data_IF_057977427676
#
_entry.id   IF_057977427676
#
_cell.length_a   1.000
_cell.length_b   1.000
_cell.length_c   1.000
_cell.angle_alpha   90.00
_cell.angle_beta   90.00
_cell.angle_gamma   90.00
#
_symmetry.space_group_name_H-M   'P 1'
#
loop_
_entity.id
_entity.type
_entity.pdbx_description
1 polymer ?
#
# COMPACT_ATOMS: atom_id res chain seq x y z
N UNK A 1 -19.08 12.97 -23.09
CA UNK A 1 -18.47 14.46 -22.04
C UNK A 1 -19.88 14.63 -21.12
N UNK A 2 -19.02 14.73 -20.25
CA UNK A 2 -19.74 15.63 -18.88
C UNK A 2 -19.50 16.63 -18.43
N UNK A 3 -20.50 17.30 -18.29
CA UNK A 3 -20.07 18.80 -17.59
C UNK A 3 -20.51 18.69 -15.63
N UNK A 4 -19.87 19.40 -15.09
CA UNK A 4 -19.67 19.22 -13.74
C UNK A 4 -19.89 20.81 -13.54
N UNK A 5 -21.13 21.91 -13.63
CA UNK A 5 -20.78 22.94 -13.33
C UNK A 5 -21.37 23.61 -11.55
N UNK A 6 -21.01 24.91 -11.06
CA UNK A 6 -21.60 25.50 -9.92
C UNK A 6 -20.79 24.65 -8.79
N UNK A 7 -19.60 24.43 -8.87
CA UNK A 7 -19.06 24.15 -8.12
C UNK A 7 -17.84 24.45 -7.41
N UNK A 8 -17.70 24.22 -6.36
CA UNK A 8 -16.20 24.73 -5.44
C UNK A 8 -15.43 23.76 -5.69
N UNK A 9 -14.50 23.94 -6.48
CA UNK A 9 -13.45 22.64 -6.76
C UNK A 9 -12.25 22.97 -5.63
N UNK A 10 -12.12 21.85 -5.28
CA UNK A 10 -10.66 21.60 -4.44
C UNK A 10 -9.58 20.68 -4.78
N UNK A 11 -9.01 21.48 -6.03
CA UNK A 11 -7.82 20.16 -6.63
C UNK A 11 -6.80 19.70 -5.83
N UNK A 12 -6.41 20.14 -4.83
CA UNK A 12 -5.60 19.85 -4.13
C UNK A 12 -3.94 19.61 -4.45
N UNK A 13 -3.79 20.61 -5.77
CA UNK A 13 -2.54 20.86 -6.18
C UNK A 13 -2.62 22.35 -6.42
N UNK A 14 -3.97 23.17 -6.06
CA UNK A 14 -3.51 24.51 -6.38
C UNK A 14 -4.62 25.06 -5.77
N UNK A 15 -4.83 26.32 -5.69
CA UNK A 15 -6.25 27.15 -4.86
C UNK A 15 -7.47 26.96 -5.42
N UNK A 16 -8.23 26.97 -4.62
CA UNK A 16 -9.86 26.52 -4.21
C UNK A 16 -10.33 27.37 -5.54
N UNK A 17 -11.01 26.49 -6.03
CA UNK A 17 -12.34 27.72 -7.39
C UNK A 17 -13.28 27.39 -6.92
N UNK A 18 -13.89 28.76 -6.95
CA UNK A 18 -15.26 29.03 -6.39
C UNK A 18 -16.11 29.17 -7.63
N UNK A 19 -17.04 28.55 -7.71
CA UNK A 19 -18.29 28.45 -9.14
C UNK A 19 -17.85 28.18 -10.20
N UNK A 20 -17.08 27.09 -10.11
CA UNK A 20 -15.64 26.44 -10.88
C UNK A 20 -16.87 25.40 -11.78
N UNK A 21 -16.58 24.99 -12.98
CA UNK A 21 -16.94 23.75 -13.79
C UNK A 21 -15.68 23.07 -13.66
N UNK A 22 -15.99 21.75 -14.57
CA UNK A 22 -14.93 20.24 -14.43
C UNK A 22 -15.88 19.71 -15.62
N UNK A 23 -14.59 19.38 -16.99
CA UNK A 23 -15.34 18.71 -18.25
C UNK A 23 -14.46 17.10 -18.51
N UNK A 24 -15.63 16.11 -18.07
CA UNK A 24 -14.67 14.83 -18.42
C UNK A 24 -15.20 14.14 -19.26
N UNK A 25 -14.12 13.58 -20.07
CA UNK A 25 -14.74 12.71 -21.35
C UNK A 25 -13.14 11.28 -20.69
N UNK A 26 -14.53 10.54 -21.37
CA UNK A 26 -13.31 8.93 -21.31
C UNK A 26 -12.93 8.90 -20.37
N UNK A 27 -13.68 8.94 -19.03
CA UNK A 27 -13.64 8.74 -17.68
C UNK A 27 -12.41 9.47 -17.31
N UNK A 28 -11.74 10.87 -17.96
CA UNK A 28 -10.43 11.70 -17.34
C UNK A 28 -11.53 13.32 -17.88
N UNK A 29 -10.12 13.96 -16.96
CA UNK A 29 -10.51 15.12 -16.64
C UNK A 29 -9.86 15.69 -17.59
N UNK A 30 -10.74 16.38 -18.71
CA UNK A 30 -9.99 17.43 -19.59
C UNK A 30 -9.82 19.00 -19.65
N UNK A 31 -10.57 19.52 -18.41
CA UNK A 31 -10.15 20.32 -18.23
C UNK A 31 -11.23 21.17 -16.88
N UNK A 32 -10.91 22.02 -15.90
CA UNK A 32 -11.73 22.39 -15.22
C UNK A 32 -10.84 23.85 -15.06
N UNK A 33 -12.33 24.70 -14.41
CA UNK A 33 -11.59 26.21 -14.22
C UNK A 33 -12.93 26.62 -13.48
N UNK A 34 -12.70 28.70 -13.49
CA UNK A 34 -13.87 29.47 -12.99
C UNK A 34 -14.53 29.84 -14.29
N UNK A 35 -15.97 30.23 -14.61
CA UNK A 35 -16.48 31.42 -15.58
C UNK A 35 -16.41 30.24 -16.52
N UNK A 36 -17.33 29.12 -16.95
CA UNK A 36 -18.07 28.61 -17.94
C UNK A 36 -18.60 29.73 -18.91
N UNK A 37 -17.54 30.04 -20.46
CA UNK A 37 -18.24 30.43 -21.17
C UNK A 37 -18.54 29.32 -22.02
N UNK A 38 -19.22 28.06 -21.33
CA UNK A 38 -19.92 26.95 -22.05
C UNK A 38 -21.21 27.43 -22.85
N UNK A 39 -20.77 27.91 -23.80
CA UNK A 39 -22.09 29.21 -24.68
C UNK A 39 -23.12 27.55 -25.29
N UNK A 40 -23.02 26.46 -24.82
CA UNK A 40 -23.77 25.06 -25.25
C UNK A 40 -24.05 24.15 -24.43
N UNK A 41 -24.29 24.05 -23.39
CA UNK A 41 -24.76 22.81 -22.64
C UNK A 41 -25.26 22.05 -23.58
N UNK A 42 -26.02 22.37 -24.58
CA UNK A 42 -25.99 20.61 -25.16
C UNK A 42 -24.91 20.23 -25.96
N UNK A 43 -23.96 20.71 -25.88
CA UNK A 43 -22.73 19.92 -26.53
C UNK A 43 -22.29 18.54 -25.56
N UNK A 44 -22.86 18.55 -23.98
CA UNK A 44 -22.68 17.42 -23.44
C UNK A 44 -23.42 16.20 -23.18
N UNK A 45 -23.04 15.50 -23.08
CA UNK A 45 -23.72 14.18 -22.77
C UNK A 45 -24.97 14.42 -21.37
N UNK A 46 -24.27 14.99 -20.40
CA UNK A 46 -24.79 14.94 -19.45
C UNK A 46 -24.12 16.20 -18.63
N UNK A 47 -24.89 16.92 -17.87
CA UNK A 47 -24.59 18.12 -17.44
C UNK A 47 -24.94 17.79 -15.57
N UNK A 48 -24.13 17.95 -14.39
CA UNK A 48 -24.39 17.78 -13.14
C UNK A 48 -23.97 19.18 -12.92
N UNK A 49 -25.22 19.91 -12.22
CA UNK A 49 -25.32 20.97 -11.48
C UNK A 49 -24.88 20.70 -9.50
N UNK A 50 -23.58 21.18 -9.52
CA UNK A 50 -23.39 20.90 -8.28
C UNK A 50 -23.91 21.68 -6.79
N UNK A 51 -24.82 23.07 -7.06
CA UNK A 51 -25.59 23.74 -6.75
C UNK A 51 -24.85 23.87 -5.37
N UNK A 52 -23.14 24.64 -6.00
CA UNK A 52 -22.48 25.06 -5.05
C UNK A 52 -21.77 24.33 -4.36
N UNK A 53 -22.11 23.21 -4.23
CA UNK A 53 -21.31 21.76 -3.53
C UNK A 53 -20.05 21.77 -3.28
N UNK A 54 -19.00 21.02 -2.86
CA UNK A 54 -17.50 20.83 -2.85
C UNK A 54 -17.48 19.57 -4.21
N UNK A 55 -16.77 19.52 -5.19
CA UNK A 55 -15.85 18.37 -5.70
C UNK A 55 -14.57 18.54 -5.61
N UNK A 56 -14.09 17.50 -4.90
CA UNK A 56 -13.18 16.82 -4.69
C UNK A 56 -12.00 15.87 -5.62
N UNK A 57 -11.20 15.31 -5.83
CA UNK A 57 -10.76 14.23 -5.98
C UNK A 57 -10.96 13.12 -5.20
N UNK A 58 -11.02 12.11 -5.55
CA UNK A 58 -11.61 10.86 -4.61
C UNK A 58 -10.26 10.73 -3.80
N UNK A 59 -10.67 10.12 -2.58
CA UNK A 59 -9.43 9.45 -1.82
C UNK A 59 -8.85 8.50 -1.77
N UNK A 60 -7.84 8.38 -1.56
CA UNK A 60 -6.64 7.17 -1.77
C UNK A 60 -6.32 6.55 -0.05
N UNK A 61 -6.71 5.96 -0.18
CA UNK A 61 -6.27 4.77 0.86
C UNK A 61 -4.84 4.13 0.38
N UNK A 62 -3.58 4.74 1.40
CA UNK A 62 -2.55 4.01 0.61
C UNK A 62 -2.06 2.72 1.71
N UNK A 63 -2.90 2.65 2.58
CA UNK A 63 -2.58 1.17 3.41
C UNK A 63 -4.12 0.82 4.16
N UNK A 64 -4.76 0.18 3.70
CA UNK A 64 -5.39 -0.50 4.06
C UNK A 64 -5.91 -2.14 3.65
N UNK A 65 -6.76 -2.90 4.61
CA UNK A 65 -7.07 -3.66 4.59
C UNK A 65 -8.25 -4.59 3.69
N UNK A 66 -9.20 -3.40 2.75
CA UNK A 66 -10.60 -3.44 2.47
C UNK A 66 -10.54 -4.13 1.76
N UNK A 67 -11.47 -5.82 1.96
CA UNK A 67 -11.62 -6.98 0.77
C UNK A 67 -10.54 -8.50 1.44
N UNK A 68 -9.47 -7.73 2.02
CA UNK A 68 -8.95 -9.16 2.75
C UNK A 68 -9.46 -9.58 3.97
N UNK A 69 -9.85 -8.89 5.05
CA UNK A 69 -10.71 -8.90 5.68
C UNK A 69 -12.43 -8.92 5.52
N UNK A 70 -13.01 -9.84 5.26
CA UNK A 70 -14.66 -9.34 4.96
C UNK A 70 -15.45 -9.15 6.49
N UNK A 71 -15.85 -7.90 6.13
CA UNK A 71 -16.84 -7.47 6.83
C UNK A 71 -18.42 -8.52 7.59
N UNK A 72 -18.11 -8.83 8.78
CA UNK A 72 -19.32 -9.29 9.88
C UNK A 72 -18.47 -11.18 9.44
N UNK A 73 -17.55 -11.46 8.79
CA UNK A 73 -17.19 -12.18 8.90
C UNK A 73 -15.94 -12.65 9.71
N UNK A 74 -15.79 -14.68 10.64
CA UNK A 74 -14.27 -14.07 11.59
C UNK A 74 -12.99 -14.92 10.41
N UNK A 75 -13.00 -16.58 10.71
CA UNK A 75 -11.82 -16.81 9.97
C UNK A 75 -11.75 -17.19 8.57
N UNK A 76 -13.23 -17.40 8.40
CA UNK A 76 -13.60 -17.86 7.11
C UNK A 76 -13.36 -16.72 5.93
N UNK A 77 -13.11 -15.63 6.43
CA UNK A 77 -13.66 -14.44 5.44
C UNK A 77 -11.78 -13.31 5.75
N UNK A 78 -10.91 -14.36 6.69
CA UNK A 78 -9.62 -13.46 6.94
C UNK A 78 -8.76 -14.18 6.12
N UNK A 79 -7.97 -13.97 4.74
CA UNK A 79 -7.03 -13.81 3.62
C UNK A 79 -6.27 -12.93 4.04
N UNK A 80 -6.50 -12.31 4.80
CA UNK A 80 -4.80 -11.20 4.78
C UNK A 80 -3.58 -11.44 5.68
N UNK A 81 -3.73 -12.33 6.12
CA UNK A 81 -2.35 -13.08 6.76
C UNK A 81 -1.98 -14.11 6.08
N UNK A 82 -1.24 -14.89 5.70
CA UNK A 82 -1.02 -16.42 5.45
C UNK A 82 0.00 -16.82 6.87
N UNK A 83 -0.13 -16.75 8.07
CA UNK A 83 0.79 -17.04 9.26
C UNK A 83 1.38 -18.42 9.24
N UNK A 84 1.49 -18.88 7.99
CA UNK A 84 1.63 -20.23 8.25
C UNK A 84 3.44 -20.50 8.09
N UNK A 85 4.03 -19.48 7.52
CA UNK A 85 5.47 -19.15 6.82
C UNK A 85 6.19 -17.86 7.39
N UNK A 86 6.85 -17.80 7.76
CA UNK A 86 7.20 -15.88 8.04
C UNK A 86 7.81 -14.97 6.98
N UNK A 87 8.13 -15.72 5.91
CA UNK A 87 8.65 -14.93 4.48
C UNK A 87 7.92 -16.19 2.97
N UNK A 88 6.73 -14.91 2.61
CA UNK A 88 5.66 -15.19 2.20
C UNK A 88 5.92 -14.33 1.10
N UNK A 89 6.92 -13.90 0.13
CA UNK A 89 7.06 -12.85 -0.60
C UNK A 89 6.61 -13.12 -2.36
N UNK A 90 6.17 -14.32 -2.37
CA UNK A 90 5.63 -14.84 -3.45
C UNK A 90 3.72 -14.42 -3.50
N UNK A 91 3.17 -14.10 -2.54
CA UNK A 91 1.56 -13.94 -2.19
C UNK A 91 1.31 -12.84 -2.92
N UNK A 92 -0.20 -12.71 -3.42
CA UNK A 92 -0.62 -11.74 -4.26
C UNK A 92 -1.87 -10.74 -3.61
N UNK A 93 -1.91 -9.99 -2.98
CA UNK A 93 -3.63 -9.47 -2.25
C UNK A 93 -4.22 -10.09 -3.11
N UNK A 94 -4.15 -9.53 -4.83
CA UNK A 94 -5.12 -9.88 -5.45
C UNK A 94 -6.20 -11.15 -5.76
N UNK A 95 -5.18 -12.03 -5.13
CA UNK A 95 -5.73 -13.79 -4.93
C UNK A 95 -6.64 -13.94 -3.32
N UNK A 96 -6.53 -13.19 -2.55
CA UNK A 96 -7.32 -12.86 -1.35
C UNK A 96 -8.28 -11.67 -1.46
N UNK A 97 -8.56 -11.01 -2.17
CA UNK A 97 -9.33 -9.91 -2.07
C UNK A 97 -10.60 -10.49 -2.34
N UNK A 98 -11.40 -10.51 -1.39
CA UNK A 98 -12.91 -10.49 -1.81
C UNK A 98 -13.67 -9.35 -2.23
N UNK A 99 -13.91 -9.26 -3.61
CA UNK A 99 -14.27 -7.90 -3.93
C UNK A 99 -15.65 -7.52 -3.97
N UNK A 100 -16.81 -8.56 -3.49
CA UNK A 100 -17.84 -7.98 -2.93
C UNK A 100 -18.12 -7.59 -1.62
N UNK A 101 -16.92 -7.69 -0.75
CA UNK A 101 -17.11 -6.79 0.50
C UNK A 101 -17.85 -5.60 0.75
N UNK A 102 -18.76 -5.59 1.71
CA UNK A 102 -19.58 -4.22 1.70
C UNK A 102 -18.24 -3.23 2.19
N UNK A 103 -17.54 -3.26 2.82
CA UNK A 103 -16.61 -2.77 2.62
C UNK A 103 -15.90 -1.43 1.98
N UNK A 104 -16.12 -2.32 0.87
CA UNK A 104 -15.94 -1.45 -0.87
C UNK A 104 -16.74 0.17 -0.59
N UNK A 105 -18.02 -0.66 -0.53
CA UNK A 105 -19.40 -0.11 -0.97
C UNK A 105 -19.14 1.33 0.15
N UNK A 106 -18.92 0.72 1.72
CA UNK A 106 -19.04 2.02 2.58
C UNK A 106 -17.81 2.67 2.08
N UNK A 107 -16.39 2.47 2.06
CA UNK A 107 -15.49 2.96 1.67
C UNK A 107 -15.48 4.31 0.41
N UNK A 108 -16.59 4.06 -0.66
CA UNK A 108 -17.31 4.60 -1.80
C UNK A 108 -17.41 5.69 -1.09
N UNK A 109 -18.55 5.42 -0.09
CA UNK A 109 -19.54 5.92 -0.05
C UNK A 109 -19.18 7.08 1.24
N UNK A 110 -18.01 7.22 1.59
CA UNK A 110 -16.92 7.88 2.89
C UNK A 110 -16.32 8.88 1.19
N UNK A 111 -16.23 8.79 0.38
CA UNK A 111 -15.25 9.38 -0.84
C UNK A 111 -14.23 8.48 -1.01
N UNK A 112 -13.75 7.41 -0.19
CA UNK A 112 -12.47 6.56 -0.90
C UNK A 112 -12.50 6.11 -2.38
N UNK A 113 -11.84 6.48 -3.32
CA UNK A 113 -12.45 6.24 -4.52
C UNK A 113 -11.36 4.86 -4.77
N UNK A 114 -9.98 4.75 -4.29
CA UNK A 114 -8.67 3.88 -4.20
C UNK A 114 -8.29 3.74 -3.00
N UNK A 115 -8.22 2.00 -3.05
CA UNK A 115 -7.80 1.52 -2.04
C UNK A 115 -6.35 0.80 -2.13
N UNK A 116 -5.45 1.29 -1.31
CA UNK A 116 -4.48 0.16 -1.71
C UNK A 116 -4.05 -0.70 -0.40
N UNK A 117 -4.38 -1.94 -1.08
CA UNK A 117 -5.15 -3.39 -0.15
C UNK A 117 -4.14 -4.03 -0.27
N UNK A 118 -3.85 -5.37 0.64
CA UNK A 118 -2.91 -6.12 0.80
C UNK A 118 -2.64 -7.11 2.08
N UNK A 119 -1.69 -7.56 2.50
CA UNK A 119 -1.33 -8.06 3.50
C UNK A 119 -1.18 -7.85 4.69
N UNK A 120 -1.78 -8.30 6.24
CA UNK A 120 -1.33 -7.63 7.10
C UNK A 120 0.02 -7.68 8.04
N UNK A 121 -0.10 -7.53 9.13
CA UNK A 121 1.55 -7.81 9.70
C UNK A 121 1.89 -8.77 10.64
N UNK A 122 1.32 -9.92 10.24
CA UNK A 122 1.60 -11.11 10.38
C UNK A 122 3.32 -11.69 10.05
N UNK A 123 2.95 -11.76 9.07
CA UNK A 123 4.66 -12.16 8.49
C UNK A 123 5.64 -10.84 8.80
N UNK A 124 6.86 -11.84 8.42
CA UNK A 124 8.10 -10.52 8.59
C UNK A 124 8.18 -10.63 7.05
N UNK A 125 7.86 -11.18 6.13
CA UNK A 125 7.82 -10.69 4.46
C UNK A 125 6.91 -10.98 4.31
N UNK A 126 5.65 -10.73 3.54
CA UNK A 126 4.07 -10.84 3.74
C UNK A 126 3.53 -10.82 2.56
N UNK A 127 4.30 -10.61 1.50
CA UNK A 127 3.33 -10.31 0.03
C UNK A 127 3.14 -9.67 -0.14
N UNK A 128 2.27 -9.19 -1.55
CA UNK A 128 2.53 -7.88 -2.49
C UNK A 128 0.96 -7.04 -2.06
N UNK A 129 0.53 -6.03 -2.44
CA UNK A 129 -0.07 -4.95 -1.98
C UNK A 129 -0.36 -4.37 -3.78
N UNK A 130 -2.18 -4.87 -3.51
CA UNK A 130 -2.70 -4.16 -4.89
C UNK A 130 -3.61 -2.76 -4.63
N UNK A 131 -3.65 -2.44 -5.91
CA UNK A 131 -4.23 -0.95 -5.43
C UNK A 131 -5.52 -1.03 -6.62
N UNK A 132 -6.69 -0.91 -5.74
CA UNK A 132 -8.03 -0.97 -6.28
C UNK A 132 -9.16 -0.16 -6.14
N UNK A 133 -9.70 -0.03 -7.46
CA UNK A 133 -11.09 1.26 -7.12
C UNK A 133 -11.68 0.36 -6.67
N UNK A 134 -12.63 1.41 -5.61
CA UNK A 134 -13.73 0.96 -4.88
C UNK A 134 -15.00 1.30 -5.97
N UNK A 135 -15.14 0.72 -6.83
CA UNK A 135 -16.17 0.80 -8.01
C UNK A 135 -16.44 -0.79 -8.07
N UNK A 136 -18.08 -0.87 -8.26
CA UNK A 136 -18.53 -2.42 -8.54
C UNK A 136 -18.72 -2.95 -9.78
N UNK A 137 -17.76 -4.31 -9.31
CA UNK A 137 -17.62 -4.97 -10.82
C UNK A 137 -16.89 -6.25 -10.75
N UNK A 138 -16.58 -6.79 -11.64
CA UNK A 138 -15.48 -7.98 -11.22
C UNK A 138 -13.88 -7.80 -10.85
N UNK A 139 -13.33 -8.41 -10.32
CA UNK A 139 -11.44 -7.80 -9.90
C UNK A 139 -10.97 -7.30 -10.68
N UNK A 140 -11.03 -7.90 -12.17
CA UNK A 140 -10.47 -7.02 -13.48
C UNK A 140 -10.63 -6.02 -13.25
N UNK A 141 -11.96 -5.73 -13.59
CA UNK A 141 -12.49 -3.87 -13.54
C UNK A 141 -12.01 -3.04 -12.04
N UNK A 142 -12.06 -3.80 -11.38
CA UNK A 142 -11.62 -3.11 -10.35
C UNK A 142 -10.02 -2.54 -9.71
N UNK A 143 -9.35 -3.50 -10.37
CA UNK A 143 -7.81 -3.80 -10.09
C UNK A 143 -6.81 -2.20 -11.40
N UNK A 144 -6.16 -1.21 -10.68
CA UNK A 144 -5.77 -0.67 -11.40
C UNK A 144 -3.89 -0.74 -11.35
N UNK A 145 -3.65 -1.73 -10.38
CA UNK A 145 -2.60 -2.21 -10.41
C UNK A 145 -2.12 -3.33 -9.49
N UNK A 146 -1.84 -4.80 -9.88
CA UNK A 146 -1.68 -5.91 -8.78
C UNK A 146 -0.40 -6.23 -8.19
N UNK A 147 0.39 -4.98 -8.25
CA UNK A 147 1.90 -5.46 -8.25
C UNK A 147 2.57 -3.63 -7.75
N UNK A 148 1.89 -3.37 -6.62
CA UNK A 148 2.32 -2.14 -5.96
C UNK A 148 3.39 -1.90 -5.11
N UNK A 149 3.54 -2.84 -4.25
CA UNK A 149 4.14 -3.13 -2.82
C UNK A 149 4.15 -4.14 -2.74
N UNK A 150 5.69 -4.63 -1.66
CA UNK A 150 5.70 -5.98 -0.95
C UNK A 150 5.61 -5.34 0.72
N UNK A 151 4.85 -6.37 1.45
CA UNK A 151 4.86 -5.93 2.48
C UNK A 151 5.84 -6.68 3.31
N UNK A 152 6.83 -5.94 4.45
CA UNK A 152 7.81 -6.48 5.54
C UNK A 152 7.28 -5.32 6.96
N UNK A 153 7.34 -6.64 7.62
CA UNK A 153 6.75 -6.18 9.35
C UNK A 153 8.05 -6.32 9.85
N UNK A 154 7.99 -5.30 10.68
CA UNK A 154 8.80 -5.29 12.00
C UNK A 154 7.94 -4.88 13.36
N UNK A 155 8.87 -5.20 14.73
CA UNK A 155 8.13 -5.03 15.62
C UNK A 155 7.41 -6.06 16.69
N UNK A 156 5.94 -5.89 17.20
CA UNK A 156 5.33 -6.94 18.08
C UNK A 156 4.67 -8.15 17.39
N UNK A 157 4.55 -7.64 15.91
CA UNK A 157 3.42 -8.51 15.80
C UNK A 157 4.14 -10.06 15.03
N UNK A 158 5.03 -9.73 14.18
CA UNK A 158 5.80 -10.82 13.50
C UNK A 158 6.38 -11.94 14.92
N UNK A 159 6.93 -11.25 15.75
CA UNK A 159 7.68 -12.07 16.90
C UNK A 159 6.40 -12.54 17.37
N UNK A 160 5.69 -12.28 17.88
CA UNK A 160 4.59 -12.58 18.51
C UNK A 160 3.90 -14.06 17.91
N UNK A 161 3.35 -13.80 16.62
CA UNK A 161 2.81 -14.52 15.71
C UNK A 161 3.61 -15.72 15.52
N UNK A 162 4.92 -15.80 15.21
CA UNK A 162 5.82 -16.93 15.14
C UNK A 162 6.15 -17.44 16.65
N UNK A 163 6.50 -16.27 17.47
CA UNK A 163 6.78 -17.00 18.80
C UNK A 163 5.64 -17.99 19.58
N UNK A 164 4.19 -17.77 19.19
CA UNK A 164 3.57 -18.39 20.07
C UNK A 164 3.23 -19.48 18.98
N UNK A 165 3.94 -19.68 18.20
CA UNK A 165 4.07 -21.33 17.70
C UNK A 165 5.08 -21.60 17.62
N UNK A 166 6.16 -21.53 18.69
CA UNK A 166 7.32 -21.73 18.93
C UNK A 166 8.27 -21.81 17.55
N UNK A 167 7.92 -21.08 16.59
CA UNK A 167 8.76 -20.73 15.28
C UNK A 167 9.68 -19.57 15.22
N UNK A 168 10.73 -20.00 14.62
CA UNK A 168 11.39 -18.74 14.42
C UNK A 168 10.52 -17.44 13.26
N UNK A 169 10.44 -16.48 13.74
CA UNK A 169 11.10 -15.33 14.97
C UNK A 169 10.43 -15.42 16.10
N UNK A 170 11.15 -14.99 17.41
CA UNK A 170 10.21 -14.87 18.58
C UNK A 170 10.91 -13.74 19.11
N UNK A 171 11.84 -12.67 18.08
CA UNK A 171 12.23 -11.59 18.61
C UNK A 171 12.37 -10.67 17.43
N UNK A 172 13.08 -9.58 17.57
CA UNK A 172 13.14 -8.24 16.95
C UNK A 172 13.87 -8.53 16.28
N UNK A 173 15.22 -8.94 16.86
CA UNK A 173 16.72 -9.34 15.74
C UNK A 173 16.45 -10.72 14.76
N UNK A 174 15.74 -11.66 15.58
CA UNK A 174 14.90 -12.54 14.74
C UNK A 174 14.72 -12.25 13.48
N UNK A 175 13.44 -11.43 13.70
CA UNK A 175 12.50 -10.25 12.73
C UNK A 175 14.02 -9.56 11.52
N UNK A 176 14.60 -9.03 12.08
CA UNK A 176 15.41 -8.16 11.21
C UNK A 176 16.57 -9.40 11.02
N UNK A 177 17.09 -10.39 10.78
CA UNK A 177 17.87 -11.59 10.34
C UNK A 177 17.25 -11.97 9.38
N UNK A 178 15.62 -12.64 9.81
CA UNK A 178 14.91 -12.95 8.25
C UNK A 178 14.95 -12.14 7.01
N UNK A 179 14.73 -10.78 7.45
CA UNK A 179 14.17 -9.79 6.51
C UNK A 179 15.55 -10.09 5.65
N UNK A 180 17.21 -9.69 6.04
CA UNK A 180 18.28 -9.73 5.79
C UNK A 180 18.80 -10.83 4.49
N UNK A 181 18.73 -12.12 5.44
CA UNK A 181 18.85 -13.25 4.99
C UNK A 181 18.37 -13.51 3.34
N UNK A 182 17.18 -13.18 3.70
CA UNK A 182 15.88 -13.57 2.25
C UNK A 182 16.64 -12.72 1.12
N UNK A 183 16.99 -11.53 1.46
CA UNK A 183 17.41 -10.11 0.91
C UNK A 183 18.86 -10.66 0.32
N UNK A 184 19.33 -11.22 0.91
CA UNK A 184 20.81 -11.71 0.62
C UNK A 184 20.82 -13.25 -0.33
N UNK A 185 19.86 -14.29 0.08
CA UNK A 185 19.66 -14.78 -1.34
C UNK A 185 18.99 -14.36 -2.62
N UNK A 186 17.74 -13.48 -2.26
CA UNK A 186 17.71 -12.91 -3.34
C UNK A 186 18.32 -12.57 -3.75
N UNK A 187 19.51 -11.65 -4.13
CA UNK A 187 20.75 -11.27 -4.53
C UNK A 187 21.65 -12.20 -5.15
N UNK A 188 21.92 -13.36 -4.16
CA UNK A 188 22.74 -14.39 -4.97
C UNK A 188 21.70 -15.43 -6.24
N UNK A 189 20.70 -15.34 -5.90
CA UNK A 189 19.62 -15.81 -6.91
C UNK A 189 19.92 -14.67 -8.31
N UNK A 190 19.89 -14.05 -8.13
CA UNK A 190 19.57 -12.26 -9.13
C UNK A 190 20.99 -12.65 -9.65
N UNK A 191 22.03 -12.53 -9.29
CA UNK A 191 23.55 -13.22 -9.42
C UNK A 191 23.94 -13.83 -10.43
N UNK A 192 23.44 -14.96 -10.20
CA UNK A 192 23.42 -16.30 -10.78
C UNK A 192 22.14 -16.22 -12.32
N UNK A 193 21.42 -15.98 -11.80
CA UNK A 193 20.45 -15.48 -13.28
C UNK A 193 21.41 -14.58 -14.05
N UNK A 194 21.92 -13.08 -13.59
CA UNK A 194 22.85 -12.32 -14.75
C UNK A 194 23.63 -12.89 -15.43
N UNK A 195 24.80 -13.96 -14.16
CA UNK A 195 25.89 -14.38 -14.81
C UNK A 195 25.56 -15.51 -16.22
N UNK A 196 24.51 -16.31 -15.79
CA UNK A 196 23.98 -17.25 -16.82
C UNK A 196 23.60 -16.68 -18.29
N UNK A 197 23.00 -15.16 -18.30
CA UNK A 197 22.79 -14.22 -19.48
C UNK A 197 23.81 -14.28 -20.17
N UNK A 198 24.69 -13.94 -19.14
CA UNK A 198 26.30 -13.22 -20.06
C UNK A 198 26.89 -14.17 -20.75
N UNK A 199 27.18 -15.39 -19.70
CA UNK A 199 27.95 -15.89 -20.02
C UNK A 199 26.93 -17.36 -20.42
N UNK A 200 27.01 -18.65 -21.25
CA UNK A 200 26.95 -19.53 -21.77
C UNK A 200 27.23 -20.69 -20.85
N UNK A 201 27.92 -21.10 -20.70
CA UNK A 201 28.70 -21.77 -19.86
C UNK A 201 28.42 -22.13 -18.60
N UNK A 202 27.84 -20.99 -17.58
CA UNK A 202 27.03 -20.59 -16.06
C UNK A 202 25.78 -21.12 -16.09
N UNK A 203 25.86 -21.94 -15.14
CA UNK A 203 24.43 -22.81 -15.27
C UNK A 203 23.33 -22.10 -14.42
N UNK A 204 22.03 -21.87 -15.32
CA UNK A 204 20.90 -20.61 -14.67
C UNK A 204 20.44 -21.63 -13.13
N UNK A 205 20.05 -20.56 -12.17
CA UNK A 205 19.93 -21.20 -10.72
C UNK A 205 18.20 -22.20 -10.87
N UNK A 206 17.87 -23.11 -10.75
CA UNK A 206 16.52 -23.31 -10.42
C UNK A 206 15.96 -22.11 -9.96
N UNK A 207 14.34 -22.69 -10.40
CA UNK A 207 13.28 -21.51 -10.18
C UNK A 207 13.04 -21.21 -9.02
N UNK A 208 12.95 -20.42 -8.00
CA UNK A 208 12.86 -19.87 -6.98
C UNK A 208 12.12 -18.62 -6.95
N UNK A 209 10.63 -18.97 -6.92
CA UNK A 209 9.46 -17.79 -6.61
C UNK A 209 9.62 -17.08 -5.60
N UNK A 210 10.08 -17.12 -4.52
CA UNK A 210 10.36 -16.01 -3.50
C UNK A 210 11.52 -15.04 -3.75
N UNK A 211 12.19 -15.77 -4.24
CA UNK A 211 13.78 -14.76 -4.80
C UNK A 211 13.22 -14.02 -6.39
N UNK A 212 12.42 -14.59 -6.99
CA UNK A 212 12.12 -13.72 -8.01
C UNK A 212 11.37 -12.71 -7.65
N UNK A 213 10.48 -12.82 -6.83
CA UNK A 213 9.59 -11.44 -5.87
C UNK A 213 10.34 -10.68 -5.55
N UNK A 214 11.31 -10.95 -4.73
CA UNK A 214 12.09 -10.23 -4.16
C UNK A 214 13.21 -9.88 -4.47
N UNK A 215 13.51 -10.20 -5.78
CA UNK A 215 14.38 -9.53 -7.10
C UNK A 215 13.87 -8.01 -7.59
N UNK A 216 12.31 -8.33 -7.15
CA UNK A 216 11.84 -6.63 -7.81
C UNK A 216 12.01 -5.92 -6.66
N UNK A 217 11.99 -6.22 -5.09
CA UNK A 217 12.56 -5.31 -4.56
C UNK A 217 13.75 -4.71 -4.69
N UNK A 218 14.40 -5.82 -5.07
CA UNK A 218 15.92 -5.06 -4.72
C UNK A 218 16.77 -4.44 -6.05
N UNK A 219 15.96 -4.62 -7.24
CA UNK A 219 15.90 -3.72 -8.13
C UNK A 219 15.22 -2.54 -8.47
N UNK A 220 14.04 -2.39 -7.08
CA UNK A 220 13.62 -1.32 -7.24
C UNK A 220 12.03 -1.00 -7.72
N UNK A 221 11.63 -2.22 -8.77
CA UNK A 221 10.59 -2.11 -9.21
C UNK A 221 8.99 -2.52 -8.52
N UNK A 222 9.81 -3.01 -6.99
CA UNK A 222 8.83 -2.83 -6.08
C UNK A 222 8.80 -2.06 -4.80
N UNK A 223 8.11 -1.21 -4.52
CA UNK A 223 8.16 -0.83 -2.76
C UNK A 223 8.40 -1.23 -1.80
N UNK A 224 8.95 -1.18 -0.83
CA UNK A 224 8.57 -2.19 0.90
C UNK A 224 7.72 -1.42 1.34
N UNK A 225 6.76 -1.61 1.73
CA UNK A 225 5.64 -1.26 2.89
C UNK A 225 6.31 -1.76 4.06
N UNK A 226 7.12 -1.17 4.78
CA UNK A 226 7.61 -1.29 6.10
C UNK A 226 6.99 -1.17 7.33
N UNK A 227 6.42 -1.94 7.70
CA UNK A 227 5.28 -1.71 9.31
C UNK A 227 6.13 -1.81 10.38
N UNK A 228 5.81 -0.78 10.49
CA UNK A 228 6.76 -0.33 12.10
C UNK A 228 6.40 0.69 13.19
N UNK A 229 6.04 0.16 14.42
CA UNK A 229 5.57 1.23 15.31
C UNK A 229 6.82 2.21 16.16
N UNK A 230 7.26 1.58 16.60
CA UNK A 230 8.26 1.98 17.51
C UNK A 230 9.75 2.60 16.97
N UNK A 231 10.22 3.12 17.15
CA UNK A 231 11.53 4.46 16.88
C UNK A 231 12.55 3.67 16.65
N UNK A 232 12.60 2.42 17.27
CA UNK A 232 13.94 1.11 17.35
C UNK A 232 13.65 -0.01 16.14
N UNK A 233 12.03 0.01 15.93
CA UNK A 233 12.05 -0.52 14.56
C UNK A 233 12.12 -0.07 13.71
N UNK A 234 11.45 1.40 13.81
CA UNK A 234 11.72 2.08 12.33
C UNK A 234 13.36 2.47 11.76
N UNK A 235 14.34 2.73 12.73
CA UNK A 235 15.09 2.89 13.14
C UNK A 235 16.15 1.51 12.20
N UNK A 236 15.86 0.30 12.32
CA UNK A 236 15.77 -1.06 11.81
C UNK A 236 15.91 -1.18 10.31
N UNK A 237 14.21 -0.86 10.24
CA UNK A 237 13.72 -0.64 8.74
C UNK A 237 14.68 0.14 7.95
N UNK A 238 15.10 1.51 8.38
CA UNK A 238 15.88 2.20 7.85
C UNK A 238 17.40 1.96 7.43
N UNK A 239 17.82 1.03 7.99
CA UNK A 239 19.34 0.47 8.34
C UNK A 239 19.13 -0.11 7.28
N UNK A 240 18.18 -1.55 7.49
CA UNK A 240 17.80 -2.47 6.20
C UNK A 240 17.80 -2.22 4.96
N UNK A 241 17.15 -1.16 4.91
CA UNK A 241 16.51 -0.31 3.38
C UNK A 241 17.83 0.43 2.72
N UNK A 242 18.81 0.98 3.61
CA UNK A 242 20.12 1.25 3.29
C UNK A 242 21.08 0.43 3.16
N UNK A 243 21.10 -0.34 3.68
CA UNK A 243 21.68 -1.73 3.34
C UNK A 243 21.65 -2.49 2.22
N UNK A 244 20.47 -2.54 1.87
CA UNK A 244 19.99 -2.89 0.60
C UNK A 244 19.70 -2.54 -0.54
N UNK A 245 19.83 -1.05 -0.60
CA UNK A 245 19.48 0.32 -1.53
C UNK A 245 17.84 0.07 -1.55
N UNK A 246 16.93 0.05 -1.15
CA UNK A 246 15.93 -0.56 -1.27
C UNK A 246 14.94 1.07 -1.00
N UNK A 247 13.74 0.86 -1.95
CA UNK A 247 12.77 1.77 -1.72
C UNK A 247 11.46 1.58 -0.77
N UNK A 248 11.54 2.28 0.26
CA UNK A 248 10.49 2.05 1.71
C UNK A 248 9.59 3.15 1.82
N UNK A 249 8.06 2.35 1.70
CA UNK A 249 7.68 3.68 3.07
C UNK A 249 7.55 2.89 4.29
N UNK A 250 7.50 3.70 5.57
CA UNK A 250 7.59 3.61 6.72
C UNK A 250 5.63 3.63 6.94
N UNK A 251 5.52 2.40 7.59
CA UNK A 251 3.88 2.47 7.72
C UNK A 251 3.51 2.53 9.07
N UNK A 252 2.60 2.74 9.35
CA UNK A 252 2.35 3.58 10.89
C UNK A 252 3.08 4.21 11.14
N UNK A 253 4.61 4.63 11.42
CA UNK A 253 5.20 4.89 11.85
C UNK A 253 4.87 5.95 13.29
N UNK A 254 4.44 5.04 14.18
CA UNK A 254 3.67 5.40 15.32
C UNK A 254 4.60 6.55 16.36
N UNK A 255 6.20 6.16 16.40
CA UNK A 255 7.06 6.57 17.25
C UNK A 255 7.71 7.55 16.66
N UNK A 256 7.71 7.91 14.98
CA UNK A 256 8.55 8.61 14.41
C UNK A 256 8.56 9.98 14.59
N UNK A 257 7.62 10.23 15.55
CA UNK A 257 7.50 12.02 15.68
C UNK A 257 8.58 12.27 17.00
N UNK A 258 9.44 11.03 17.50
CA UNK A 258 10.28 10.56 18.53
C UNK A 258 11.75 10.83 17.81
N UNK A 259 11.92 10.87 16.10
CA UNK A 259 13.35 11.15 15.52
C UNK A 259 12.95 11.66 14.68
N UNK A 260 12.47 12.79 14.57
CA UNK A 260 12.17 13.47 13.23
C UNK A 260 12.94 13.82 12.33
N UNK A 261 14.23 14.51 13.01
CA UNK A 261 15.74 14.84 12.09
C UNK A 261 15.82 13.38 11.55
N UNK A 262 16.18 12.49 12.27
CA UNK A 262 16.39 10.95 11.39
C UNK A 262 15.27 10.86 10.28
N UNK A 263 14.28 10.95 10.55
CA UNK A 263 12.73 11.04 9.30
C UNK A 263 13.58 11.89 8.29
N UNK A 264 13.51 13.23 8.68
CA UNK A 264 13.91 13.58 7.85
C UNK A 264 15.40 13.44 6.70
N UNK A 265 16.41 13.10 7.82
CA UNK A 265 17.55 12.91 6.77
C UNK A 265 17.24 11.39 6.29
N UNK A 266 16.77 10.28 6.34
CA UNK A 266 16.40 9.08 5.72
C UNK A 266 15.96 9.38 4.58
N UNK A 267 14.91 10.59 4.56
CA UNK A 267 13.72 10.59 3.27
C UNK A 267 13.26 9.66 3.03
N UNK A 268 12.05 8.80 3.31
CA UNK A 268 11.34 7.50 3.01
C UNK A 268 10.02 8.19 3.50
N UNK A 269 8.95 7.79 2.56
CA UNK A 269 7.58 8.54 2.34
C UNK A 269 6.78 8.10 4.42
N UNK A 270 6.22 8.27 4.81
CA UNK A 270 5.60 7.89 6.43
C UNK A 270 3.98 8.07 5.54
N UNK A 271 3.45 6.33 5.93
CA UNK A 271 1.83 6.44 5.72
C UNK A 271 1.29 6.10 7.29
N UNK A 272 1.15 7.71 8.61
CA UNK A 272 0.15 7.28 9.53
C UNK A 272 -0.79 6.43 9.40
N UNK A 273 -1.05 6.27 10.91
CA UNK A 273 -2.22 5.62 11.14
C UNK A 273 -1.93 4.04 11.14
N UNK A 274 -3.26 3.55 11.86
CA UNK A 274 -4.59 4.25 12.61
C UNK A 274 -4.29 5.41 13.64
N UNK A 275 -5.02 6.58 13.83
CA UNK A 275 -4.68 7.59 14.55
C UNK A 275 -6.12 7.49 15.42
N UNK A 276 -6.90 7.17 15.26
CA UNK A 276 -8.00 7.03 15.94
C UNK A 276 -8.46 5.58 15.91
N UNK A 277 -7.58 4.71 17.38
CA UNK A 277 -8.23 3.62 17.50
C UNK A 277 -7.88 3.27 19.23
N UNK A 278 -7.97 2.18 19.68
CA UNK A 278 -7.08 2.15 20.89
C UNK A 278 -5.69 1.93 21.04
N UNK A 279 -5.30 1.89 21.96
CA UNK A 279 -4.23 1.39 22.26
C UNK A 279 -3.55 -0.30 22.32
N UNK A 280 -3.88 -0.89 21.48
CA UNK A 280 -4.55 -2.44 21.58
C UNK A 280 -3.00 -3.42 21.67
N UNK A 281 -1.39 -2.68 21.64
CA UNK A 281 -0.65 -2.88 21.83
C UNK A 281 0.47 -2.42 22.03
N UNK A 282 1.95 -2.73 23.23
CA UNK A 282 2.71 -2.24 23.98
C UNK A 282 3.55 -0.47 22.79
N UNK A 283 3.29 -1.22 21.63
CA UNK A 283 4.46 -0.68 20.76
C UNK A 283 3.29 0.88 20.36
N UNK A 284 1.94 0.99 20.62
CA UNK A 284 1.02 1.93 20.24
C UNK A 284 0.85 3.13 21.64
N UNK A 285 1.60 2.74 23.16
CA UNK A 285 1.22 3.18 23.95
C UNK A 285 1.99 4.86 23.74
N UNK A 286 2.61 4.92 23.11
CA UNK A 286 2.86 6.34 22.43
C UNK A 286 2.09 6.75 21.34
N UNK A 287 0.80 6.43 20.62
CA UNK A 287 -0.02 6.98 20.08
C UNK A 287 -0.71 8.30 20.02
N UNK A 288 0.20 9.94 19.17
CA UNK A 288 -0.52 10.36 19.36
C UNK A 288 -1.18 10.89 18.06
N UNK A 289 -2.30 11.63 17.96
CA UNK A 289 -3.00 12.48 17.02
C UNK A 289 -1.75 13.52 16.18
#
# INVERSE_FOLDING_TARGET
>A
MILIKNAKILPMTGRKIEFGYIIVQDGKIQQFGRDVDVQAEKDFDRVIDAHGGYVLPGYIDAHCHVGMWEDGVNWEGSDGNEATDPVTPQLKAIDGIFFQDNSFKEAKEAGITTCVTGPGSANVIGGWFAAVKTLHGTPDEMILNDCIAMKMAFGENPKRVYGTQNKYPSTRMGTAAIIRENLLKAQEYQGKINDAEKNSESKKPDLNVKYESLAKVLDGRLLVKAHAHRQDDIITAIRIAREFNLRITIEHGTEGYLIPELMKKANFGVIAGPIICERSKIELRNLSP
#
